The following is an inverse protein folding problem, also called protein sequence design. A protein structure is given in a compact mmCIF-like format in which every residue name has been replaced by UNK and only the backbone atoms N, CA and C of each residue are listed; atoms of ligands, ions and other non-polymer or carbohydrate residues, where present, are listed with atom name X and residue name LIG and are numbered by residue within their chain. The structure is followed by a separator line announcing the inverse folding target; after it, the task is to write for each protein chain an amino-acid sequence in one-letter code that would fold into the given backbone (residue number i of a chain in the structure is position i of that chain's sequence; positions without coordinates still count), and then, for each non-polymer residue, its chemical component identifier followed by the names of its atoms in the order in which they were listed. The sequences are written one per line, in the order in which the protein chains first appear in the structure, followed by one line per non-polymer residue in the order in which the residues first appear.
data_IF_346299416260
#
_entry.id   IF_346299416260
#
_cell.length_a   1.000
_cell.length_b   1.000
_cell.length_c   1.000
_cell.angle_alpha   90.00
_cell.angle_beta   90.00
_cell.angle_gamma   90.00
#
_symmetry.space_group_name_H-M   'P 1'
#
loop_
_entity.id
_entity.type
_entity.pdbx_description
1 polymer ?
#
# COMPACT_ATOMS: atom_id res chain seq x y z
N UNK A 1 38.20 67.51 17.69
CA UNK A 1 38.93 67.02 17.60
C UNK A 1 38.51 65.68 18.00
N UNK A 2 38.52 64.35 17.00
CA UNK A 2 37.95 62.87 17.12
C UNK A 2 36.63 62.55 18.71
N UNK A 3 35.73 62.09 17.32
CA UNK A 3 35.59 61.17 17.09
C UNK A 3 35.53 59.88 17.95
N UNK A 4 34.12 59.63 18.49
CA UNK A 4 34.01 58.37 18.58
C UNK A 4 31.88 58.13 19.15
N UNK A 5 31.51 57.92 17.19
CA UNK A 5 30.29 57.45 17.01
C UNK A 5 30.64 56.03 16.81
N UNK A 6 30.19 54.61 17.09
CA UNK A 6 30.27 53.05 16.38
C UNK A 6 30.09 52.54 17.55
N UNK A 7 29.25 51.83 18.74
CA UNK A 7 29.46 50.70 19.07
C UNK A 7 27.76 49.97 18.89
N UNK A 8 26.80 49.99 18.14
CA UNK A 8 25.55 49.74 17.53
C UNK A 8 25.96 48.97 15.99
N UNK A 9 26.15 48.17 15.91
CA UNK A 9 26.23 47.57 14.25
C UNK A 9 26.85 46.03 14.54
N UNK A 10 26.03 44.97 15.16
CA UNK A 10 26.89 43.54 14.81
C UNK A 10 25.54 42.65 15.52
N UNK A 11 24.58 42.49 16.30
CA UNK A 11 24.11 41.24 16.40
C UNK A 11 23.40 40.57 15.05
N UNK A 12 24.18 39.86 14.48
CA UNK A 12 23.66 38.59 13.77
C UNK A 12 22.40 38.32 14.15
N UNK A 13 21.48 39.19 12.69
CA UNK A 13 20.40 39.02 12.30
C UNK A 13 19.84 37.26 12.46
N UNK A 14 19.77 36.52 13.54
CA UNK A 14 18.80 35.73 13.39
C UNK A 14 18.17 35.53 11.75
N UNK A 15 18.47 35.11 10.64
CA UNK A 15 18.48 34.43 9.60
C UNK A 15 16.86 33.49 9.84
N UNK A 16 15.48 34.23 9.91
CA UNK A 16 13.97 33.91 9.78
C UNK A 16 14.33 32.34 8.87
N UNK A 17 13.59 31.73 9.66
CA UNK A 17 13.25 29.85 9.63
C UNK A 17 13.19 29.86 8.26
N UNK A 18 13.13 30.60 7.01
CA UNK A 18 12.79 29.96 5.41
C UNK A 18 14.43 29.74 4.85
N UNK A 19 15.41 29.95 5.74
CA UNK A 19 17.17 29.31 5.16
C UNK A 19 17.24 28.12 5.16
N UNK A 20 16.37 27.46 5.90
CA UNK A 20 16.80 25.79 6.35
C UNK A 20 16.09 25.16 5.96
N UNK A 21 16.05 25.47 4.01
CA UNK A 21 15.59 24.45 3.14
C UNK A 21 17.00 23.67 2.45
N UNK A 22 17.96 23.66 3.32
CA UNK A 22 19.02 22.67 2.76
C UNK A 22 18.51 21.03 3.76
N UNK A 23 18.06 20.23 2.39
CA UNK A 23 17.69 19.21 2.57
C UNK A 23 16.25 18.83 3.02
N UNK A 24 15.56 19.27 1.90
CA UNK A 24 14.11 18.81 1.79
C UNK A 24 14.59 17.43 1.01
N UNK A 25 14.78 16.52 1.96
CA UNK A 25 14.08 15.14 1.44
C UNK A 25 12.97 14.65 1.19
N UNK A 26 12.89 14.55 -0.31
CA UNK A 26 11.54 14.08 -1.29
C UNK A 26 10.72 13.70 0.09
N UNK A 27 9.90 14.58 -0.05
CA UNK A 27 8.93 13.91 1.57
C UNK A 27 8.07 12.63 1.09
N UNK A 28 8.26 12.08 -0.16
CA UNK A 28 7.95 10.79 -0.82
C UNK A 28 8.65 9.40 -0.23
N UNK A 29 10.10 9.52 0.16
CA UNK A 29 10.55 8.71 0.59
C UNK A 29 10.40 8.25 2.23
N UNK A 30 9.83 9.03 2.78
CA UNK A 30 9.45 8.67 4.23
C UNK A 30 7.91 8.42 4.56
N UNK A 31 7.55 7.94 5.46
CA UNK A 31 6.10 7.89 6.04
C UNK A 31 5.85 9.25 5.98
N UNK A 32 4.64 9.74 5.38
CA UNK A 32 3.69 10.77 5.39
C UNK A 32 2.55 10.66 6.55
N UNK A 33 2.22 11.27 6.87
CA UNK A 33 1.56 11.40 8.38
C UNK A 33 -0.48 11.35 7.13
N UNK A 34 -1.17 10.08 7.74
CA UNK A 34 -1.96 10.07 7.12
C UNK A 34 -2.34 9.03 5.70
N UNK A 35 -0.49 8.84 5.47
CA UNK A 35 -1.11 7.86 3.71
C UNK A 35 -0.90 6.71 4.28
N UNK A 36 -1.75 6.19 3.16
CA UNK A 36 -2.56 4.81 2.90
C UNK A 36 -2.23 4.17 2.09
N UNK A 37 -1.04 4.65 1.43
CA UNK A 37 -0.27 3.40 -0.34
C UNK A 37 1.10 3.68 0.03
N UNK A 38 1.84 2.71 -0.76
CA UNK A 38 3.02 2.89 -0.48
C UNK A 38 3.77 4.32 -0.73
N UNK A 39 5.11 3.92 -0.70
CA UNK A 39 6.63 5.62 -0.45
C UNK A 39 6.12 5.19 -2.21
N UNK A 40 7.07 6.27 -2.40
CA UNK A 40 7.84 6.02 -3.94
C UNK A 40 8.46 5.21 -4.07
N UNK A 41 8.88 4.60 -5.30
CA UNK A 41 9.46 3.60 -5.71
C UNK A 41 11.16 3.95 -6.01
N UNK A 42 12.32 3.48 -5.14
CA UNK A 42 13.47 4.15 -5.17
C UNK A 42 13.99 2.80 -6.17
N UNK A 43 13.34 1.63 -6.86
CA UNK A 43 14.03 0.78 -7.18
C UNK A 43 13.09 0.27 -8.24
N UNK A 44 13.45 -0.34 -9.44
CA UNK A 44 12.64 -1.23 -10.65
C UNK A 44 12.02 -2.41 -9.84
N UNK A 45 12.64 -3.18 -8.86
CA UNK A 45 11.81 -4.10 -8.30
C UNK A 45 10.40 -3.31 -7.24
N UNK A 46 10.71 -2.36 -6.54
CA UNK A 46 9.70 -1.98 -6.44
C UNK A 46 8.79 -1.09 -6.58
N UNK A 47 9.30 -1.00 -8.28
CA UNK A 47 8.34 -0.12 -8.95
C UNK A 47 7.02 -1.48 -9.52
N UNK A 48 7.66 -2.64 -9.97
CA UNK A 48 7.26 -3.58 -9.99
C UNK A 48 6.05 -4.16 -9.15
N UNK A 49 6.59 -4.12 -7.80
CA UNK A 49 5.70 -4.63 -6.67
C UNK A 49 4.26 -3.81 -6.52
N UNK A 50 4.49 -2.25 -6.53
CA UNK A 50 3.34 -0.98 -6.78
C UNK A 50 2.56 -1.49 -8.43
N UNK A 51 3.02 -1.86 -8.73
CA UNK A 51 2.16 -1.98 -10.29
C UNK A 51 0.95 -3.54 -10.35
N UNK A 52 2.14 -4.79 -9.98
CA UNK A 52 1.50 -5.95 -9.53
C UNK A 52 0.63 -5.65 -8.46
N UNK A 53 0.49 -4.74 -7.15
CA UNK A 53 -0.53 -4.39 -6.20
C UNK A 53 -1.51 -4.20 -6.90
N UNK A 54 -1.66 -2.70 -7.68
CA UNK A 54 -2.68 -2.17 -8.43
C UNK A 54 -3.44 -3.23 -9.62
N UNK A 55 -2.97 -4.05 -9.74
CA UNK A 55 -3.35 -5.16 -10.77
C UNK A 55 -4.25 -6.19 -9.72
N UNK A 56 -3.72 -6.21 -9.11
CA UNK A 56 -4.12 -7.48 -7.90
C UNK A 56 -5.60 -6.92 -7.27
N UNK A 57 -5.16 -5.55 -6.59
CA UNK A 57 -6.23 -4.80 -5.96
C UNK A 57 -7.56 -4.74 -7.11
N UNK A 58 -7.84 -4.75 -7.83
CA UNK A 58 -8.70 -4.61 -8.72
C UNK A 58 -9.53 -5.84 -8.52
N UNK A 59 -9.63 -7.04 -8.68
CA UNK A 59 -9.88 -8.12 -7.88
C UNK A 59 -10.91 -8.43 -6.66
N UNK A 60 -9.84 -7.97 -5.32
CA UNK A 60 -10.60 -7.90 -3.92
C UNK A 60 -11.71 -7.24 -3.92
N UNK A 61 -11.24 -5.83 -4.60
CA UNK A 61 -12.24 -4.67 -4.30
C UNK A 61 -14.06 -5.26 -5.55
N UNK A 62 -13.51 -5.65 -6.79
CA UNK A 62 -14.84 -6.47 -7.04
C UNK A 62 -15.83 -7.26 -7.01
N UNK A 63 -14.85 -7.89 -6.22
CA UNK A 63 -15.39 -9.36 -4.96
C UNK A 63 -16.19 -8.79 -4.19
N UNK A 64 -15.48 -7.85 -3.30
CA UNK A 64 -15.79 -6.75 -2.15
C UNK A 64 -17.63 -6.00 -2.13
N UNK A 65 -17.43 -5.29 -3.56
CA UNK A 65 -18.54 -4.80 -4.31
C UNK A 65 -19.74 -5.74 -4.15
N UNK A 66 -19.87 -6.91 -4.64
CA UNK A 66 -20.40 -7.80 -5.59
C UNK A 66 -21.29 -8.50 -4.18
N UNK A 67 -20.21 -8.87 -3.50
CA UNK A 67 -20.80 -9.32 -1.76
C UNK A 67 -21.53 -8.69 -0.87
N UNK A 68 -21.22 -7.19 -0.76
CA UNK A 68 -21.83 -5.51 -0.38
C UNK A 68 -23.08 -5.67 -0.23
N UNK A 69 -22.92 -5.76 -1.92
CA UNK A 69 -24.39 -5.91 -3.16
C UNK A 69 -25.43 -6.90 -2.74
N UNK A 70 -25.24 -8.12 -2.61
CA UNK A 70 -25.51 -9.15 -2.19
C UNK A 70 -26.22 -9.77 -0.82
N UNK A 71 -25.49 -9.00 0.06
CA UNK A 71 -25.89 -8.76 1.45
C UNK A 71 -26.65 -7.69 2.20
N UNK A 72 -26.65 -6.57 1.16
CA UNK A 72 -27.83 -5.85 1.32
C UNK A 72 -29.25 -5.58 0.52
N UNK A 73 -29.09 -6.85 -0.47
CA UNK A 73 -30.14 -7.26 -1.22
C UNK A 73 -30.95 -8.24 -0.24
N UNK A 74 -30.38 -9.34 -0.06
CA UNK A 74 -30.49 -10.18 0.77
C UNK A 74 -31.41 -9.36 2.27
N UNK A 75 -30.79 -8.51 3.25
CA UNK A 75 -30.98 -7.92 4.12
C UNK A 75 -32.42 -7.25 4.26
N UNK A 76 -32.72 -7.10 2.69
CA UNK A 76 -33.45 -5.89 2.09
C UNK A 76 -34.98 -6.61 1.85
N UNK A 77 -34.83 -7.53 1.50
CA UNK A 77 -35.41 -8.54 0.69
C UNK A 77 -35.91 -9.53 1.74
N UNK A 78 -35.34 -10.13 2.52
CA UNK A 78 -35.87 -11.06 3.94
C UNK A 78 -36.04 -10.14 4.78
N UNK A 79 -36.29 -8.65 4.93
CA UNK A 79 -37.00 -7.92 5.82
C UNK A 79 -38.14 -8.23 6.36
N UNK A 80 -38.25 -8.58 7.77
CA UNK A 80 -39.81 -9.10 8.03
C UNK A 80 -41.12 -8.52 7.54
N UNK A 81 -41.25 -7.48 7.29
CA UNK A 81 -42.52 -6.52 6.75
C UNK A 81 -42.05 -6.95 5.07
N UNK A 82 -41.09 -7.64 4.64
CA UNK A 82 -41.53 -8.16 2.62
C UNK A 82 -41.41 -9.80 2.82
N UNK A 83 -40.64 -10.37 3.90
CA UNK A 83 -40.66 -11.93 4.17
C UNK A 83 -41.11 -12.59 5.24
N UNK A 84 -43.06 -12.37 5.67
CA UNK A 84 -42.84 -13.07 7.08
C UNK A 84 -42.99 -14.40 7.16
N UNK A 85 -43.02 -14.99 5.85
CA UNK A 85 -42.93 -16.37 6.08
C UNK A 85 -41.56 -16.94 6.05
N UNK A 86 -40.31 -17.50 6.44
CA UNK A 86 -39.48 -18.29 6.45
C UNK A 86 -39.53 -19.59 5.70
N UNK A 87 -38.56 -19.71 4.59
CA UNK A 87 -38.57 -20.77 3.93
C UNK A 87 -37.66 -21.86 4.76
N UNK A 88 -38.32 -23.31 4.62
CA UNK A 88 -37.02 -24.01 5.60
C UNK A 88 -36.49 -25.07 4.77
N UNK A 89 -35.10 -24.36 3.82
CA UNK A 89 -34.50 -25.45 3.11
C UNK A 89 -33.28 -25.69 3.99
N UNK A 90 -32.61 -26.48 3.99
CA UNK A 90 -31.66 -26.81 5.17
C UNK A 90 -30.38 -27.30 4.34
N UNK A 91 -30.29 -27.76 3.05
CA UNK A 91 -29.83 -28.91 2.17
C UNK A 91 -29.31 -27.85 0.84
N UNK A 92 -28.34 -27.72 0.54
CA UNK A 92 -28.01 -27.21 -0.99
C UNK A 92 -26.84 -27.56 -1.30
N UNK A 93 -26.50 -28.86 -1.47
CA UNK A 93 -25.23 -29.33 -2.03
C UNK A 93 -24.70 -28.98 -3.28
N UNK A 94 -25.65 -28.55 -4.15
CA UNK A 94 -25.09 -27.88 -5.35
C UNK A 94 -24.48 -26.14 -5.46
N UNK A 95 -25.21 -25.32 -3.96
CA UNK A 95 -24.68 -24.25 -3.86
C UNK A 95 -23.83 -24.32 -2.92
N UNK A 96 -23.23 -25.49 -2.79
CA UNK A 96 -22.03 -25.41 -1.52
C UNK A 96 -20.93 -25.84 -2.61
N UNK A 97 -21.20 -26.45 -3.75
CA UNK A 97 -19.82 -26.81 -4.56
C UNK A 97 -20.18 -25.13 -5.37
N UNK A 98 -20.63 -25.04 -5.62
CA UNK A 98 -20.44 -23.65 -6.49
C UNK A 98 -19.52 -22.30 -5.99
N UNK A 99 -20.25 -22.13 -4.51
CA UNK A 99 -19.68 -21.25 -3.73
C UNK A 99 -18.27 -21.65 -3.49
N UNK A 100 -17.50 -22.82 -3.88
CA UNK A 100 -16.23 -23.32 -3.46
C UNK A 100 -15.28 -23.14 -4.74
N UNK A 101 -15.79 -23.54 -5.96
CA UNK A 101 -15.02 -23.59 -6.97
C UNK A 101 -14.67 -22.02 -7.26
N UNK A 102 -16.05 -21.04 -7.13
CA UNK A 102 -15.91 -20.12 -7.67
C UNK A 102 -15.05 -19.25 -7.50
N UNK A 103 -15.04 -18.85 -6.13
CA UNK A 103 -14.03 -18.40 -5.33
C UNK A 103 -12.80 -18.46 -5.81
N UNK A 104 -12.14 -19.93 -5.50
CA UNK A 104 -11.22 -20.54 -6.33
C UNK A 104 -10.53 -20.21 -7.66
N UNK A 105 -11.24 -20.25 -8.19
CA UNK A 105 -11.13 -19.87 -9.76
C UNK A 105 -10.06 -18.09 -10.07
N UNK A 106 -10.80 -17.31 -9.36
CA UNK A 106 -10.18 -15.78 -9.14
C UNK A 106 -8.83 -15.50 -8.77
N UNK A 107 -8.43 -16.40 -7.61
CA UNK A 107 -7.16 -16.29 -7.08
C UNK A 107 -5.70 -16.69 -7.68
N UNK A 108 -6.48 -17.87 -8.71
CA UNK A 108 -5.70 -18.95 -9.49
C UNK A 108 -5.18 -17.74 -10.76
N UNK A 109 -5.52 -17.23 -11.52
CA UNK A 109 -5.28 -16.20 -12.56
C UNK A 109 -4.61 -14.93 -11.42
N UNK A 110 -4.48 -14.54 -10.54
CA UNK A 110 -3.92 -13.90 -9.93
C UNK A 110 -2.35 -14.52 -9.33
N UNK A 111 -2.84 -15.47 -10.11
CA UNK A 111 -0.92 -16.56 -9.80
C UNK A 111 0.05 -16.03 -10.49
N UNK A 112 -1.04 -15.85 -11.73
CA UNK A 112 0.10 -15.78 -12.77
C UNK A 112 1.15 -14.58 -13.38
N UNK A 113 0.89 -13.13 -12.72
CA UNK A 113 1.73 -12.51 -12.96
C UNK A 113 2.84 -12.11 -11.40
N UNK A 114 1.75 -12.66 -10.53
CA UNK A 114 2.72 -12.85 -9.30
C UNK A 114 4.01 -13.28 -9.42
N UNK A 115 4.03 -14.95 -9.99
CA UNK A 115 5.24 -15.46 -10.42
C UNK A 115 6.15 -14.89 -11.11
N UNK A 116 5.58 -14.21 -12.56
CA UNK A 116 6.30 -13.68 -13.56
C UNK A 116 7.31 -12.62 -12.86
N UNK A 117 6.72 -11.47 -12.01
CA UNK A 117 7.47 -10.65 -11.36
C UNK A 117 8.90 -11.40 -10.10
N UNK A 118 8.11 -12.64 -9.64
CA UNK A 118 8.97 -13.39 -8.59
C UNK A 118 10.45 -13.57 -8.99
N UNK A 119 10.59 -14.09 -10.71
CA UNK A 119 11.42 -14.66 -11.10
C UNK A 119 12.02 -13.48 -11.63
N UNK A 120 11.41 -12.60 -12.06
CA UNK A 120 12.10 -11.29 -12.42
C UNK A 120 13.39 -10.61 -11.29
N UNK A 121 12.56 -10.40 -10.26
CA UNK A 121 13.50 -10.24 -8.82
C UNK A 121 14.45 -10.99 -8.75
N UNK A 122 14.58 -12.61 -9.15
CA UNK A 122 15.77 -13.53 -8.47
C UNK A 122 16.54 -13.50 -9.62
N UNK A 123 16.64 -12.86 -10.86
CA UNK A 123 17.90 -12.95 -11.90
C UNK A 123 18.26 -11.70 -11.77
N UNK A 124 18.50 -10.75 -10.55
CA UNK A 124 18.26 -9.16 -11.09
C UNK A 124 20.07 -9.04 -10.78
N UNK A 125 21.07 -9.80 -10.82
CA UNK A 125 22.27 -10.06 -10.25
C UNK A 125 23.31 -10.29 -10.91
N UNK A 126 23.67 -10.44 -12.21
CA UNK A 126 24.76 -10.95 -13.02
C UNK A 126 26.10 -10.71 -12.44
N UNK A 127 26.41 -9.12 -12.30
CA UNK A 127 27.46 -9.00 -11.66
C UNK A 127 27.48 -7.30 -10.37
N UNK A 128 27.62 -7.73 -9.52
CA UNK A 128 27.00 -6.35 -8.76
C UNK A 128 28.63 -5.43 -8.72
N UNK A 129 28.37 -4.09 -8.87
CA UNK A 129 29.41 -3.44 -8.83
C UNK A 129 29.49 -2.76 -7.73
N UNK A 130 28.72 -3.16 -6.53
CA UNK A 130 29.35 -2.75 -4.83
C UNK A 130 28.59 -3.70 -4.08
N UNK A 131 29.10 -4.42 -3.05
CA UNK A 131 28.87 -5.34 -2.17
C UNK A 131 28.73 -4.84 -0.81
N UNK A 132 27.66 -4.52 -0.22
CA UNK A 132 28.09 -4.31 0.93
C UNK A 132 27.20 -5.60 2.07
N UNK A 133 27.73 -5.74 3.08
CA UNK A 133 27.37 -6.61 4.18
C UNK A 133 26.55 -6.10 5.06
N UNK A 134 25.37 -6.15 5.28
CA UNK A 134 24.78 -5.75 6.53
C UNK A 134 24.78 -7.22 7.85
N UNK A 135 25.38 -7.07 9.02
CA UNK A 135 25.10 -7.75 9.75
C UNK A 135 24.22 -7.24 10.65
N UNK A 136 22.81 -8.17 11.19
CA UNK A 136 21.74 -7.98 11.68
C UNK A 136 22.11 -8.21 13.51
N UNK A 137 22.11 -7.62 14.47
CA UNK A 137 22.74 -7.49 15.71
C UNK A 137 21.35 -7.56 16.68
N UNK A 138 20.82 -7.83 17.58
CA UNK A 138 19.85 -8.54 18.04
C UNK A 138 19.94 -6.83 19.04
N UNK A 139 18.82 -5.86 18.65
CA UNK A 139 18.49 -4.56 19.47
C UNK A 139 20.29 -3.76 19.03
N UNK A 140 20.51 -3.94 17.59
CA UNK A 140 22.26 -3.34 17.00
C UNK A 140 23.43 -3.28 18.19
N UNK A 141 23.58 -5.17 19.08
CA UNK A 141 24.56 -5.33 19.50
C UNK A 141 25.48 -6.42 19.30
#
# INVERSE_FOLDING_TARGET
MSSKKWLFLSLPLIPSSKSLKVLTINPRDAAEPWQLGSQDAATPVMQGIIDLHHDISFFPILILVFVSWMSVRASWHFHYRRNPIPQRIVHGTTIEIIRTIFPSIIPMFIAIPSFALLYSMDEVVVDPAITTKAIGHQWYR
#
